data_IF_900685735062
#
_entry.id   IF_900685735062
#
_cell.length_a   1.000
_cell.length_b   1.000
_cell.length_c   1.000
_cell.angle_alpha   90.00
_cell.angle_beta   90.00
_cell.angle_gamma   90.00
#
_symmetry.space_group_name_H-M   'P 1'
#
loop_
_entity.id
_entity.type
_entity.pdbx_description
1 polymer ?
#
# COMPACT_ATOMS: atom_id res chain seq x y z
N UNK A 1 10.61 -15.33 -17.25
CA UNK A 1 10.02 -14.25 -17.18
C UNK A 1 11.16 -13.55 -15.80
N UNK A 2 11.36 -11.70 -16.70
CA UNK A 2 11.58 -11.01 -15.28
C UNK A 2 10.93 -10.61 -14.74
N UNK A 3 10.96 -10.39 -13.48
CA UNK A 3 9.66 -10.28 -12.99
C UNK A 3 10.41 -9.21 -11.60
N UNK A 4 9.45 -8.08 -11.55
CA UNK A 4 9.89 -7.04 -10.31
C UNK A 4 8.74 -7.05 -9.64
N UNK A 5 9.42 -7.13 -7.91
CA UNK A 5 8.85 -7.04 -6.77
C UNK A 5 9.25 -6.12 -5.93
N UNK A 6 8.13 -5.05 -5.59
CA UNK A 6 8.08 -3.73 -5.17
C UNK A 6 7.85 -4.26 -4.02
N UNK A 7 8.82 -3.49 -3.08
CA UNK A 7 8.55 -3.98 -1.12
C UNK A 7 10.31 -4.78 -0.84
N UNK A 8 10.35 -4.65 0.56
CA UNK A 8 11.08 -5.30 1.25
C UNK A 8 10.91 -5.87 2.91
N UNK A 9 9.82 -6.16 2.81
CA UNK A 9 9.24 -7.01 3.99
C UNK A 9 9.06 -8.54 3.74
N UNK A 10 7.95 -9.39 4.46
CA UNK A 10 8.29 -10.62 4.46
C UNK A 10 7.39 -11.08 3.46
N UNK A 11 6.48 -10.29 3.26
CA UNK A 11 5.38 -10.68 2.38
C UNK A 11 5.92 -10.69 0.59
N UNK A 12 6.55 -9.93 0.28
CA UNK A 12 7.85 -9.95 -0.85
C UNK A 12 8.46 -10.89 -1.10
N UNK A 13 9.48 -10.94 0.55
CA UNK A 13 10.14 -12.41 0.25
C UNK A 13 9.31 -13.92 -0.14
N UNK A 14 8.09 -13.91 0.43
CA UNK A 14 7.23 -14.97 0.34
C UNK A 14 6.52 -15.01 -0.93
N UNK A 15 6.08 -14.15 -1.81
CA UNK A 15 6.02 -13.66 -2.87
C UNK A 15 7.29 -14.23 -3.90
N UNK A 16 8.42 -13.83 -3.45
CA UNK A 16 9.48 -13.83 -4.45
C UNK A 16 10.04 -15.58 -4.40
N UNK A 17 9.71 -15.87 -2.89
CA UNK A 17 9.97 -17.66 -2.81
C UNK A 17 9.30 -18.61 -3.69
N UNK A 18 8.05 -18.15 -4.08
CA UNK A 18 6.83 -19.02 -4.37
C UNK A 18 7.73 -18.91 -5.61
N UNK A 19 7.55 -17.76 -6.75
CA UNK A 19 7.95 -17.94 -7.94
C UNK A 19 9.29 -18.53 -8.09
N UNK A 20 10.28 -18.07 -6.97
CA UNK A 20 11.56 -18.90 -7.23
C UNK A 20 11.76 -20.46 -7.61
N UNK A 21 10.73 -20.45 -6.63
CA UNK A 21 10.60 -22.57 -6.95
C UNK A 21 10.53 -22.97 -7.78
N UNK A 22 9.76 -22.03 -8.89
CA UNK A 22 9.27 -22.80 -10.31
C UNK A 22 10.44 -22.21 -11.28
N UNK A 23 11.76 -22.39 -10.86
CA UNK A 23 12.83 -21.94 -11.59
C UNK A 23 13.20 -21.86 -12.67
N UNK A 24 12.06 -20.72 -13.53
CA UNK A 24 12.14 -20.28 -14.90
C UNK A 24 12.20 -18.83 -14.79
N UNK A 25 12.43 -18.07 -13.78
CA UNK A 25 12.50 -17.36 -13.39
C UNK A 25 13.40 -16.14 -12.94
N UNK A 26 13.59 -15.01 -13.62
CA UNK A 26 14.47 -13.75 -12.88
C UNK A 26 14.16 -12.89 -12.25
N UNK A 27 14.27 -12.99 -10.97
CA UNK A 27 13.64 -11.66 -9.51
C UNK A 27 14.75 -11.10 -9.70
N UNK A 28 13.92 -9.69 -9.43
CA UNK A 28 14.25 -8.43 -9.35
C UNK A 28 13.08 -7.91 -7.78
N UNK A 29 13.75 -7.33 -6.93
CA UNK A 29 13.11 -6.77 -5.79
C UNK A 29 13.79 -5.01 -5.64
N UNK A 30 12.71 -4.29 -5.29
CA UNK A 30 13.02 -2.86 -5.48
C UNK A 30 12.17 -2.23 -4.05
N UNK A 31 12.74 -2.00 -2.25
CA UNK A 31 14.36 -2.31 -2.46
C UNK A 31 15.33 -3.21 -2.07
N UNK A 32 14.15 -4.52 -1.84
CA UNK A 32 14.53 -5.64 -1.60
C UNK A 32 15.46 -5.67 0.07
N UNK A 33 15.78 -6.51 0.66
CA UNK A 33 16.75 -6.65 1.49
C UNK A 33 17.05 -8.44 1.31
N UNK A 34 18.27 -8.14 2.64
CA UNK A 34 19.15 -9.64 2.75
C UNK A 34 18.46 -11.08 2.61
N UNK A 35 16.91 -11.40 2.52
CA UNK A 35 16.50 -12.37 2.27
C UNK A 35 16.30 -12.72 0.74
N UNK A 36 14.95 -11.65 -0.10
CA UNK A 36 15.16 -11.52 -0.90
C UNK A 36 16.40 -11.20 -1.89
N UNK A 37 17.79 -10.95 -1.61
CA UNK A 37 18.95 -11.10 -2.85
C UNK A 37 19.46 -12.55 -2.47
N UNK A 38 18.65 -13.57 -1.86
CA UNK A 38 19.33 -15.14 -1.79
C UNK A 38 18.50 -15.69 -3.04
N UNK A 39 17.64 -14.84 -3.92
CA UNK A 39 16.04 -15.48 -4.55
C UNK A 39 16.49 -14.31 -5.83
N UNK A 40 16.77 -13.61 -5.82
CA UNK A 40 17.38 -12.53 -7.01
C UNK A 40 17.78 -11.19 -7.39
N UNK A 41 18.13 -10.39 -7.82
CA UNK A 41 18.70 -9.23 -7.28
C UNK A 41 18.10 -7.93 -6.77
N UNK A 42 18.52 -7.91 -5.94
CA UNK A 42 18.16 -6.53 -5.28
C UNK A 42 18.42 -5.05 -6.07
N UNK A 43 17.23 -4.58 -6.48
CA UNK A 43 17.84 -2.82 -6.60
C UNK A 43 17.06 -1.70 -5.77
N UNK A 44 17.98 -0.34 -6.34
CA UNK A 44 17.62 0.84 -5.44
C UNK A 44 17.24 2.05 -5.73
N UNK A 45 16.13 2.15 -7.06
CA UNK A 45 16.04 3.00 -7.44
C UNK A 45 14.54 3.63 -6.97
N UNK A 46 14.57 5.15 -6.28
CA UNK A 46 13.51 5.74 -5.40
C UNK A 46 12.52 6.11 -6.43
N UNK A 47 12.51 6.55 -7.55
CA UNK A 47 11.72 7.45 -8.40
C UNK A 47 10.80 6.46 -8.93
N UNK A 48 9.48 6.51 -9.12
CA UNK A 48 9.55 5.54 -10.11
C UNK A 48 9.31 5.78 -11.63
N UNK A 49 9.18 6.69 -12.38
CA UNK A 49 9.45 7.16 -13.31
C UNK A 49 10.70 6.40 -13.95
N UNK A 50 11.80 6.76 -13.29
CA UNK A 50 13.60 6.53 -13.14
C UNK A 50 13.17 4.69 -13.25
N UNK A 51 11.99 3.60 -12.00
CA UNK A 51 11.86 2.76 -12.33
C UNK A 51 11.54 2.10 -13.45
N UNK A 52 10.04 3.04 -13.79
CA UNK A 52 9.49 1.92 -15.31
C UNK A 52 10.53 2.51 -16.62
N UNK A 53 11.42 2.93 -16.79
CA UNK A 53 12.72 3.55 -17.06
C UNK A 53 13.31 2.02 -17.12
N UNK A 54 13.86 1.89 -16.20
CA UNK A 54 14.81 1.01 -15.97
C UNK A 54 14.19 -0.31 -16.17
N UNK A 55 12.71 -0.68 -15.47
CA UNK A 55 12.05 -1.66 -15.91
C UNK A 55 11.47 -2.34 -17.70
N UNK A 56 11.86 -1.29 -18.54
CA UNK A 56 12.18 -0.82 -20.06
C UNK A 56 12.98 -1.74 -20.06
N UNK A 57 14.31 -1.40 -19.70
CA UNK A 57 15.69 -1.02 -20.16
C UNK A 57 15.63 -3.15 -19.86
N UNK A 58 15.38 -3.35 -18.67
CA UNK A 58 15.66 -4.78 -18.45
C UNK A 58 15.00 -5.75 -19.12
N UNK A 59 13.91 -5.18 -19.97
CA UNK A 59 12.93 -6.22 -20.55
C UNK A 59 12.03 -7.11 -19.31
N UNK A 60 11.52 -6.07 -17.85
CA UNK A 60 10.85 -6.72 -17.03
C UNK A 60 9.63 -7.02 -17.41
N UNK A 61 8.84 -8.38 -17.98
CA UNK A 61 7.85 -9.01 -18.19
C UNK A 61 6.76 -8.77 -17.07
N UNK A 62 6.73 -8.62 -16.11
CA UNK A 62 5.54 -8.43 -14.80
C UNK A 62 6.35 -7.97 -13.52
N UNK A 63 5.57 -6.27 -13.09
CA UNK A 63 6.13 -6.04 -11.90
C UNK A 63 4.79 -6.27 -10.58
N UNK A 64 5.22 -6.76 -9.43
CA UNK A 64 3.85 -6.90 -8.60
C UNK A 64 4.64 -6.06 -7.33
N UNK A 65 3.40 -5.47 -7.02
CA UNK A 65 3.55 -4.33 -5.86
C UNK A 65 3.00 -4.87 -4.79
N UNK A 66 3.75 -5.38 -3.44
CA UNK A 66 3.75 -5.68 -2.17
C UNK A 66 2.95 -4.94 -1.28
N UNK A 67 3.94 -3.80 -1.06
CA UNK A 67 3.13 -2.80 0.14
C UNK A 67 2.60 -1.90 0.02
N UNK A 68 1.23 -1.27 0.21
CA UNK A 68 0.46 -0.23 -0.26
C UNK A 68 0.99 1.41 -0.35
N UNK A 69 2.03 1.71 0.23
CA UNK A 69 2.87 3.21 -0.17
C UNK A 69 2.78 3.45 -1.61
N UNK A 70 3.75 2.47 -2.29
CA UNK A 70 3.73 2.65 -3.76
C UNK A 70 2.85 2.56 -4.33
N UNK A 71 1.56 1.73 -4.13
CA UNK A 71 0.35 2.28 -4.75
C UNK A 71 -0.19 3.30 -4.62
N UNK A 72 -0.60 3.65 -3.24
CA UNK A 72 -1.00 4.87 -3.13
C UNK A 72 -0.28 6.46 -3.47
N UNK A 73 1.18 6.54 -3.96
CA UNK A 73 2.23 7.03 -4.65
C UNK A 73 1.84 7.13 -6.08
N UNK A 74 1.05 6.24 -6.60
CA UNK A 74 0.77 5.66 -8.16
C UNK A 74 1.62 5.26 -9.37
N UNK A 75 2.34 4.51 -8.18
CA UNK A 75 3.24 3.35 -9.51
C UNK A 75 2.63 2.82 -10.63
N UNK A 76 1.22 2.45 -9.82
CA UNK A 76 0.71 1.24 -10.86
C UNK A 76 0.20 2.15 -12.28
N UNK A 77 -0.36 3.65 -12.12
CA UNK A 77 -0.63 4.50 -13.20
C UNK A 77 0.79 4.92 -14.11
N UNK A 78 1.40 5.03 -13.84
CA UNK A 78 2.96 5.24 -13.69
C UNK A 78 3.14 4.40 -14.74
N UNK A 79 3.50 3.11 -14.54
CA UNK A 79 3.64 1.49 -14.93
C UNK A 79 2.72 1.47 -16.55
N UNK A 80 1.77 1.53 -16.35
CA UNK A 80 1.02 1.83 -17.18
C UNK A 80 0.76 2.88 -18.40
N UNK A 81 1.14 4.07 -18.33
CA UNK A 81 1.47 5.03 -18.65
C UNK A 81 2.55 4.87 -19.70
N UNK A 82 3.81 3.93 -18.95
CA UNK A 82 5.02 3.57 -20.09
C UNK A 82 4.56 1.62 -20.46
N UNK A 83 3.45 1.74 -20.66
CA UNK A 83 2.83 0.31 -21.24
C UNK A 83 3.79 -1.08 -20.62
N UNK A 84 4.27 -0.98 -19.36
CA UNK A 84 4.49 -1.93 -18.46
C UNK A 84 3.93 -2.24 -18.13
N UNK A 85 3.74 -3.98 -17.81
CA UNK A 85 2.41 -4.75 -17.02
C UNK A 85 2.67 -4.53 -15.55
N UNK A 86 1.95 -4.62 -14.73
CA UNK A 86 2.07 -4.86 -13.66
C UNK A 86 0.63 -4.63 -12.56
N UNK A 87 1.11 -5.39 -11.95
CA UNK A 87 -0.32 -5.83 -10.67
C UNK A 87 -0.04 -5.10 -9.47
N UNK A 88 -1.40 -4.67 -9.75
CA UNK A 88 -1.88 -3.81 -8.46
C UNK A 88 -3.14 -2.33 -8.73
N UNK A 89 -3.54 -1.84 -7.52
CA UNK A 89 -4.90 -0.87 -7.57
C UNK A 89 -3.85 0.26 -8.49
N UNK A 90 -4.69 0.60 -9.20
CA UNK A 90 -4.46 2.20 -9.13
C UNK A 90 -4.31 3.09 -8.38
N UNK A 91 -3.20 4.79 -8.03
CA UNK A 91 -3.13 5.27 -7.26
C UNK A 91 -5.22 5.50 -6.32
N UNK A 92 -6.35 5.89 -7.12
CA UNK A 92 -7.69 6.36 -7.15
C UNK A 92 -8.27 5.07 -6.54
N UNK A 93 -7.85 4.17 -7.01
CA UNK A 93 -8.60 2.73 -5.94
C UNK A 93 -7.67 2.45 -4.64
N UNK A 94 -6.36 2.68 -4.81
CA UNK A 94 -5.84 2.58 -3.62
C UNK A 94 -5.59 3.67 -2.77
N UNK A 95 -6.26 4.71 -2.82
CA UNK A 95 -6.87 5.37 -1.64
C UNK A 95 -7.79 4.74 -0.81
N UNK A 96 -8.41 3.60 -1.05
CA UNK A 96 -9.38 3.06 -0.03
C UNK A 96 -8.88 2.81 1.14
N UNK A 97 -7.11 1.91 0.94
CA UNK A 97 -6.64 1.88 2.20
C UNK A 97 -5.27 3.12 2.59
N UNK A 98 -5.44 4.17 1.76
CA UNK A 98 -4.27 4.93 1.81
C UNK A 98 -5.24 6.33 2.55
N UNK A 99 -6.35 6.84 2.12
CA UNK A 99 -7.28 7.30 3.39
C UNK A 99 -8.28 7.00 4.30
N UNK A 100 -8.22 6.65 5.67
CA UNK A 100 -9.66 6.38 6.42
C UNK A 100 -10.92 7.12 6.00
N UNK A 101 -10.54 8.42 6.14
CA UNK A 101 -11.64 9.34 5.37
C UNK A 101 -12.25 8.84 4.47
N UNK A 102 -11.99 8.88 3.78
CA UNK A 102 -12.01 8.74 1.77
C UNK A 102 -12.48 7.41 1.99
N UNK A 103 -12.17 5.96 2.84
CA UNK A 103 -12.82 5.17 2.89
C UNK A 103 -14.36 5.03 3.29
N UNK A 104 -14.33 5.86 4.58
CA UNK A 104 -15.69 5.95 5.20
C UNK A 104 -16.45 6.80 4.56
N UNK A 105 -16.02 7.75 4.26
CA UNK A 105 -16.83 8.63 3.07
C UNK A 105 -17.45 7.85 2.15
N UNK A 106 -17.01 7.05 1.66
CA UNK A 106 -17.53 5.78 0.14
C UNK A 106 -18.42 4.92 1.33
N UNK A 107 -18.15 4.34 2.07
CA UNK A 107 -19.12 3.09 3.34
C UNK A 107 -19.83 4.18 2.86
N UNK A 108 -20.05 5.18 3.63
CA UNK A 108 -21.48 6.48 3.66
C UNK A 108 -22.16 6.78 2.36
N UNK A 109 -21.64 6.93 1.61
CA UNK A 109 -22.47 7.46 0.21
C UNK A 109 -22.71 6.34 -0.84
N UNK A 110 -22.59 5.25 -0.50
CA UNK A 110 -23.31 3.67 -0.86
C UNK A 110 -23.99 2.53 0.21
N UNK A 111 -23.82 3.28 1.48
CA UNK A 111 -24.86 2.80 2.50
C UNK A 111 -24.52 1.39 3.04
N UNK A 112 -23.28 1.28 2.77
CA UNK A 112 -21.95 0.39 3.48
C UNK A 112 -21.63 -0.10 4.96
N UNK A 113 -22.20 -1.04 5.90
CA UNK A 113 -22.20 -0.83 6.72
C UNK A 113 -20.55 -1.01 7.87
N UNK A 114 -20.77 0.32 8.27
CA UNK A 114 -19.71 0.73 9.09
C UNK A 114 -20.34 1.43 10.91
N UNK A 115 -18.89 1.23 11.44
CA UNK A 115 -19.15 1.66 12.42
C UNK A 115 -19.45 3.76 12.50
N UNK A 116 -19.90 3.79 13.16
CA UNK A 116 -20.39 5.74 13.65
C UNK A 116 -18.79 6.30 13.46
N UNK A 117 -18.53 7.54 13.21
CA UNK A 117 -17.68 8.09 12.84
C UNK A 117 -17.81 9.81 12.24
N UNK A 118 -16.45 10.25 13.13
CA UNK A 118 -16.57 11.73 12.41
C UNK A 118 -15.38 11.82 11.94
N UNK A 119 -15.18 12.75 11.13
CA UNK A 119 -13.76 13.52 10.59
C UNK A 119 -13.45 14.67 10.84
N UNK A 120 -12.82 14.85 11.51
CA UNK A 120 -12.44 16.30 12.33
C UNK A 120 -10.98 16.69 12.27
N UNK A 121 -10.58 17.78 12.39
CA UNK A 121 -9.28 18.60 12.77
C UNK A 121 -9.63 19.35 13.93
N UNK A 122 -10.60 19.53 14.76
CA UNK A 122 -11.16 20.40 15.34
C UNK A 122 -11.47 19.56 16.94
N UNK A 123 -10.60 20.24 17.39
CA UNK A 123 -10.97 19.44 18.99
C UNK A 123 -12.44 19.21 20.02
N UNK A 124 -12.82 20.39 19.52
CA UNK A 124 -14.69 20.82 20.23
C UNK A 124 -14.83 19.62 19.20
N UNK A 125 -15.28 19.13 18.19
CA UNK A 125 -16.26 18.99 17.55
C UNK A 125 -15.80 17.20 17.91
N UNK A 126 -14.75 16.64 17.92
CA UNK A 126 -13.72 15.52 18.74
C UNK A 126 -14.83 15.25 19.48
N UNK A 127 -14.84 16.44 20.65
CA UNK A 127 -15.81 16.00 21.99
C UNK A 127 -16.78 16.18 21.72
N UNK A 128 -17.79 16.72 21.24
CA UNK A 128 -18.92 16.82 21.09
C UNK A 128 -19.46 15.21 20.53
N UNK A 129 -18.68 14.60 19.64
CA UNK A 129 -19.04 13.22 18.68
C UNK A 129 -18.78 12.44 20.11
N UNK A 130 -17.32 12.79 20.47
CA UNK A 130 -16.91 11.25 22.19
C UNK A 130 -18.53 11.25 23.03
N UNK A 131 -18.95 12.65 23.15
CA UNK A 131 -20.31 12.65 24.72
C UNK A 131 -21.56 11.54 23.82
N UNK A 132 -21.72 11.93 22.69
CA UNK A 132 -22.48 10.64 21.82
C UNK A 132 -22.10 8.87 21.63
N UNK A 133 -21.23 8.81 22.48
CA UNK A 133 -20.21 7.58 21.95
C UNK A 133 -20.11 6.93 23.56
N UNK A 134 -19.78 5.44 23.38
CA UNK A 134 -19.62 4.76 24.60
C UNK A 134 -18.14 4.24 24.40
N UNK A 135 -17.73 4.35 25.51
CA UNK A 135 -16.34 3.37 25.53
C UNK A 135 -16.16 1.58 24.93
N UNK A 136 -15.56 0.93 24.14
CA UNK A 136 -14.15 2.14 24.14
C UNK A 136 -14.22 2.87 22.55
N UNK A 137 -13.75 3.46 22.48
CA UNK A 137 -13.78 4.83 21.16
C UNK A 137 -12.28 4.35 20.64
N UNK A 138 -12.63 4.56 19.11
CA UNK A 138 -10.74 4.09 18.34
C UNK A 138 -10.76 5.56 17.24
N UNK A 139 -9.46 6.27 18.39
CA UNK A 139 -8.88 7.39 17.50
C UNK A 139 -8.08 6.90 16.62
N UNK A 140 -8.14 7.51 14.97
CA UNK A 140 -7.24 7.19 13.78
C UNK A 140 -6.63 8.28 13.28
N UNK A 141 -5.35 8.42 13.17
CA UNK A 141 -4.68 9.68 12.34
C UNK A 141 -5.03 9.12 10.55
N UNK A 142 -5.92 9.94 10.03
CA UNK A 142 -5.77 9.45 8.64
C UNK A 142 -4.33 9.36 7.80
N UNK A 143 -4.41 8.71 7.09
CA UNK A 143 -3.31 8.75 5.80
C UNK A 143 -2.63 7.18 6.53
N UNK A 144 -1.38 6.64 5.46
CA UNK A 144 -1.04 5.83 6.01
C UNK A 144 0.40 5.91 7.03
N UNK A 145 0.01 5.22 8.42
CA UNK A 145 0.62 5.10 9.74
C UNK A 145 1.48 3.99 10.41
N UNK A 146 1.90 3.12 9.07
CA UNK A 146 2.28 1.84 9.28
C UNK A 146 1.81 1.06 10.95
N UNK A 147 0.39 1.10 10.75
CA UNK A 147 0.35 0.33 12.00
C UNK A 147 -0.03 0.93 13.09
N UNK A 148 0.91 2.02 13.32
CA UNK A 148 1.14 3.30 14.57
C UNK A 148 0.05 4.41 14.46
N UNK A 149 -0.88 4.24 14.06
CA UNK A 149 -1.99 5.83 13.89
C UNK A 149 -3.01 5.13 14.25
N UNK A 150 -3.37 4.57 15.11
CA UNK A 150 -4.60 3.92 15.99
C UNK A 150 -4.27 3.87 17.42
N UNK A 151 -5.67 4.23 18.29
CA UNK A 151 -5.57 4.66 19.69
C UNK A 151 -6.67 4.12 19.90
N UNK A 152 -6.91 2.73 20.55
CA UNK A 152 -7.91 2.56 21.82
C UNK A 152 -8.13 2.91 22.91
N UNK A 153 -9.11 3.87 23.30
CA UNK A 153 -9.55 4.61 24.60
C UNK A 153 -10.25 3.84 24.97
N UNK A 154 -10.03 3.50 26.54
CA UNK A 154 -10.56 2.33 27.18
C UNK A 154 -11.66 3.59 28.13
N UNK A 155 -11.21 4.68 28.13
CA UNK A 155 -12.14 5.74 28.85
C UNK A 155 -11.71 7.04 28.38
N UNK A 156 -12.68 7.92 28.84
CA UNK A 156 -12.77 9.37 28.68
C UNK A 156 -11.56 10.23 29.00
#
# INVERSE_FOLDING_TARGET
MNILILGNGGREYSIGLAIYKENDHNLYFMPGNGATDKLGTNINIKDYNQLALWAKDNSIDLTIVGPEAPLVDGVVDIFKENNLTIFGPSAAAARLEGSKAYMKNILKKYNIPTAAFIETSNEKDAYDFIDTMSVPIVVKADGLCGGKGVIIAQSV
#
